data_IF_537888390430
#
_entry.id   IF_537888390430
#
_cell.length_a   1.000
_cell.length_b   1.000
_cell.length_c   1.000
_cell.angle_alpha   90.00
_cell.angle_beta   90.00
_cell.angle_gamma   90.00
#
_symmetry.space_group_name_H-M   'P 1'
#
loop_
_entity.id
_entity.type
_entity.pdbx_description
1 polymer ?
#
# COMPACT_ATOMS: atom_id res chain seq x y z
N UNK A 1 38.33 -11.77 -10.97
CA UNK A 1 37.69 -12.08 -9.20
C UNK A 1 36.73 -11.04 -8.64
N UNK A 2 35.73 -11.57 -8.28
CA UNK A 2 34.37 -10.68 -7.65
C UNK A 2 35.02 -9.80 -6.58
N UNK A 3 34.11 -8.45 -7.08
CA UNK A 3 34.42 -7.16 -5.83
C UNK A 3 33.83 -7.28 -4.89
N UNK A 4 34.10 -6.17 -3.74
CA UNK A 4 33.21 -6.16 -2.66
C UNK A 4 31.84 -6.15 -3.15
N UNK A 5 31.88 -4.83 -3.85
CA UNK A 5 30.46 -4.75 -4.35
C UNK A 5 29.51 -6.00 -4.70
N UNK A 6 30.01 -6.61 -5.95
CA UNK A 6 29.93 -7.55 -6.35
C UNK A 6 28.87 -8.63 -5.00
N UNK A 7 29.67 -8.93 -4.35
CA UNK A 7 29.78 -10.08 -3.07
C UNK A 7 28.81 -8.94 -2.24
N UNK A 8 28.63 -8.02 -2.06
CA UNK A 8 27.85 -6.96 -1.17
C UNK A 8 26.21 -7.29 -1.89
N UNK A 9 26.20 -7.10 -2.92
CA UNK A 9 24.83 -7.18 -3.88
C UNK A 9 24.21 -8.31 -3.61
N UNK A 10 24.91 -9.01 -4.48
CA UNK A 10 24.48 -10.42 -4.25
C UNK A 10 24.06 -10.91 -2.67
N UNK A 11 24.26 -10.76 -1.61
CA UNK A 11 23.91 -11.09 -0.60
C UNK A 11 23.00 -10.37 0.04
N UNK A 12 22.59 -8.92 -0.42
CA UNK A 12 21.69 -8.15 -0.73
C UNK A 12 20.31 -8.79 -1.12
N UNK A 13 20.55 -8.83 -2.69
CA UNK A 13 19.44 -9.57 -3.06
C UNK A 13 18.55 -11.05 -2.28
N UNK A 14 19.75 -11.78 -2.39
CA UNK A 14 19.19 -13.08 -1.16
C UNK A 14 18.80 -12.45 0.20
N UNK A 15 19.38 -12.31 0.79
CA UNK A 15 18.66 -10.93 2.26
C UNK A 15 17.10 -10.78 2.23
N UNK A 16 17.33 -10.13 0.73
CA UNK A 16 16.21 -9.03 0.49
C UNK A 16 15.10 -10.45 0.03
N UNK A 17 15.46 -10.87 -0.86
CA UNK A 17 14.43 -12.39 -1.24
C UNK A 17 13.82 -13.38 0.11
N UNK A 18 14.64 -12.86 0.76
CA UNK A 18 14.43 -13.93 2.16
C UNK A 18 15.36 -15.29 1.84
N UNK A 19 15.69 -15.64 0.87
CA UNK A 19 16.85 -16.96 0.72
C UNK A 19 17.61 -16.90 2.35
N UNK A 20 17.89 -15.79 2.90
CA UNK A 20 18.74 -15.47 4.14
C UNK A 20 18.22 -15.04 5.10
N UNK A 21 17.29 -15.55 5.95
CA UNK A 21 16.11 -15.20 6.85
C UNK A 21 16.99 -14.58 7.75
N UNK A 22 16.21 -13.75 8.86
CA UNK A 22 16.84 -13.26 9.97
C UNK A 22 17.72 -14.20 10.92
N UNK A 23 18.61 -14.05 11.39
CA UNK A 23 19.32 -14.69 12.39
C UNK A 23 20.26 -15.75 11.85
N UNK A 24 20.14 -15.96 10.37
CA UNK A 24 20.81 -16.66 9.60
C UNK A 24 22.15 -17.12 9.96
N UNK A 25 23.33 -17.63 9.58
CA UNK A 25 25.14 -17.61 10.00
C UNK A 25 25.92 -17.63 8.72
N UNK A 26 26.18 -16.22 7.49
CA UNK A 26 27.10 -16.33 6.99
C UNK A 26 28.09 -17.03 6.77
N UNK A 27 28.86 -17.43 5.85
CA UNK A 27 29.96 -18.24 5.78
C UNK A 27 31.29 -17.51 6.56
N UNK A 28 32.19 -17.98 6.90
CA UNK A 28 33.28 -16.96 7.41
C UNK A 28 34.17 -16.26 6.85
N UNK A 29 34.70 -14.99 6.59
CA UNK A 29 35.26 -14.28 5.73
C UNK A 29 36.54 -15.21 4.65
N UNK A 30 37.11 -15.94 5.40
CA UNK A 30 37.98 -16.81 4.77
C UNK A 30 36.88 -18.18 3.76
N UNK A 31 35.95 -18.60 3.97
CA UNK A 31 35.15 -19.60 3.24
C UNK A 31 34.55 -18.80 2.46
N UNK A 32 34.03 -17.56 2.69
CA UNK A 32 33.46 -16.79 1.68
C UNK A 32 34.47 -16.11 0.30
N UNK A 33 35.57 -16.27 0.78
CA UNK A 33 36.92 -15.73 0.18
C UNK A 33 37.12 -16.89 -1.08
N UNK A 34 37.01 -18.12 -0.99
CA UNK A 34 37.27 -19.17 -1.34
C UNK A 34 35.98 -19.59 -2.36
N UNK A 35 34.91 -19.48 -2.28
CA UNK A 35 33.39 -19.57 -2.92
C UNK A 35 33.42 -18.59 -3.59
N UNK A 36 34.21 -17.43 -3.44
CA UNK A 36 33.74 -16.45 -4.29
C UNK A 36 35.02 -15.83 -4.94
N UNK A 37 36.05 -16.52 -4.95
CA UNK A 37 37.75 -16.90 -5.53
C UNK A 37 38.26 -15.34 -5.54
N UNK A 38 38.10 -15.01 -4.60
CA UNK A 38 38.64 -13.10 -3.93
C UNK A 38 39.56 -13.44 -2.85
N UNK A 39 40.39 -12.50 -2.04
CA UNK A 39 40.96 -12.42 -0.76
C UNK A 39 40.09 -12.30 0.30
N UNK A 40 40.39 -13.08 1.55
CA UNK A 40 39.51 -12.30 2.69
C UNK A 40 39.01 -10.91 3.31
N UNK A 41 40.38 -10.08 2.12
CA UNK A 41 40.54 -8.63 2.73
C UNK A 41 38.87 -8.03 1.96
N UNK A 42 38.79 -8.64 0.23
CA UNK A 42 37.70 -8.00 -0.32
C UNK A 42 36.43 -8.68 0.14
N UNK A 43 35.98 -9.77 1.14
CA UNK A 43 35.45 -10.36 1.59
C UNK A 43 34.99 -9.07 3.17
N UNK A 44 36.04 -9.25 3.80
CA UNK A 44 35.77 -8.15 5.03
C UNK A 44 35.06 -6.88 4.86
N UNK A 45 35.67 -6.37 3.67
CA UNK A 45 34.89 -5.12 3.21
C UNK A 45 33.46 -5.18 2.56
N UNK A 46 33.12 -6.37 2.02
CA UNK A 46 31.69 -6.64 1.90
C UNK A 46 30.63 -6.50 2.94
N UNK A 47 31.29 -7.91 4.09
CA UNK A 47 30.88 -7.50 5.11
C UNK A 47 30.28 -6.31 6.32
N UNK A 48 32.10 -5.69 6.09
CA UNK A 48 31.88 -4.46 6.60
C UNK A 48 30.75 -3.38 6.56
N UNK A 49 30.35 -2.97 4.84
CA UNK A 49 29.68 -2.05 4.21
C UNK A 49 28.19 -3.09 4.83
N UNK A 50 28.13 -3.71 4.48
CA UNK A 50 26.84 -4.42 4.79
C UNK A 50 26.52 -4.15 6.47
N UNK A 51 27.25 -4.26 7.25
CA UNK A 51 27.53 -4.16 8.26
C UNK A 51 26.85 -2.66 9.05
N UNK A 52 27.62 -1.73 8.28
CA UNK A 52 27.20 -0.46 8.69
C UNK A 52 25.73 0.16 8.08
N UNK A 53 25.22 -0.70 6.89
CA UNK A 53 24.04 -0.89 6.64
C UNK A 53 23.00 -1.48 7.10
N UNK A 54 23.45 -1.90 8.39
CA UNK A 54 22.26 -2.68 9.01
C UNK A 54 21.61 -3.81 8.79
N UNK A 55 22.50 -4.39 7.47
CA UNK A 55 21.81 -5.88 7.11
C UNK A 55 22.26 -7.45 7.57
N UNK A 56 23.37 -6.51 8.02
CA UNK A 56 24.28 -7.83 8.83
C UNK A 56 24.08 -7.76 10.51
N UNK A 57 24.87 -8.32 11.66
CA UNK A 57 25.16 -8.05 12.59
C UNK A 57 26.89 -8.74 12.39
N UNK A 58 27.76 -8.19 13.14
CA UNK A 58 29.47 -8.83 13.16
C UNK A 58 29.94 -8.20 14.79
N UNK A 59 30.17 -9.55 15.21
CA UNK A 59 30.59 -9.72 16.76
C UNK A 59 31.84 -10.21 16.53
N UNK A 60 32.84 -9.62 17.55
CA UNK A 60 34.15 -10.33 17.43
C UNK A 60 33.96 -11.95 17.76
N UNK A 61 34.81 -12.65 17.31
CA UNK A 61 35.09 -14.40 17.44
C UNK A 61 33.85 -15.05 16.81
N UNK A 62 32.70 -14.42 16.18
CA UNK A 62 31.35 -15.09 16.01
C UNK A 62 31.12 -14.43 14.34
N UNK A 63 30.77 -15.77 13.89
CA UNK A 63 29.97 -15.54 12.79
C UNK A 63 29.59 -14.43 12.22
N UNK A 64 28.89 -13.50 11.11
CA UNK A 64 28.23 -12.71 10.85
C UNK A 64 26.79 -13.29 10.98
N UNK A 65 26.01 -12.74 11.25
CA UNK A 65 24.56 -12.92 10.74
C UNK A 65 23.57 -12.03 10.36
N UNK A 66 22.72 -12.20 9.28
CA UNK A 66 21.29 -11.61 9.24
C UNK A 66 20.93 -10.81 10.23
N UNK A 67 21.05 -9.51 10.11
CA UNK A 67 19.78 -8.82 11.23
C UNK A 67 18.37 -9.10 11.22
N UNK A 68 17.44 -8.19 12.70
CA UNK A 68 16.76 -8.94 12.88
C UNK A 68 15.65 -8.22 11.70
N UNK A 69 16.01 -6.73 11.37
CA UNK A 69 15.02 -6.15 10.11
C UNK A 69 16.35 -6.19 9.11
N UNK A 70 17.22 -6.88 8.90
CA UNK A 70 18.27 -6.99 7.43
C UNK A 70 17.17 -7.21 6.37
N UNK A 71 16.49 -8.23 5.96
CA UNK A 71 15.76 -8.18 4.65
C UNK A 71 15.02 -6.62 4.52
N UNK A 72 14.71 -5.62 5.52
CA UNK A 72 14.53 -4.38 4.89
C UNK A 72 15.51 -3.80 4.81
N UNK A 73 16.45 -3.86 5.16
CA UNK A 73 17.78 -2.90 5.47
C UNK A 73 18.51 -2.83 3.73
N UNK A 74 18.72 -4.64 3.28
CA UNK A 74 19.01 -4.80 2.51
C UNK A 74 18.01 -4.72 0.96
N UNK A 75 16.71 -4.55 1.26
CA UNK A 75 16.00 -3.72 0.38
C UNK A 75 16.39 -2.62 0.01
N UNK A 76 16.21 -1.74 1.06
CA UNK A 76 16.75 -0.15 1.18
C UNK A 76 17.87 0.03 0.48
N UNK A 77 18.56 -1.16 0.48
CA UNK A 77 19.96 -0.72 0.32
C UNK A 77 20.59 -1.26 -1.36
N UNK A 78 19.89 -2.06 -2.31
CA UNK A 78 19.57 -2.43 -3.39
C UNK A 78 18.92 -1.26 -4.02
N UNK A 79 17.47 -0.61 -3.52
CA UNK A 79 17.07 0.13 -4.19
C UNK A 79 17.96 1.98 -4.36
N UNK A 80 18.96 1.68 -3.72
CA UNK A 80 20.06 2.80 -4.02
C UNK A 80 19.14 4.02 -3.63
N UNK A 81 18.29 4.98 -2.76
CA UNK A 81 17.47 6.37 -3.05
C UNK A 81 16.71 6.40 -3.41
N UNK A 82 16.50 5.09 -4.62
CA UNK A 82 15.07 5.13 -5.94
C UNK A 82 13.96 5.32 -5.13
N UNK A 83 13.29 6.49 -5.20
CA UNK A 83 11.85 6.68 -4.93
C UNK A 83 10.89 5.49 -4.99
N UNK A 84 10.36 5.04 -3.93
CA UNK A 84 9.02 4.30 -4.18
C UNK A 84 7.92 4.27 -5.32
N UNK A 85 7.97 3.62 -6.36
CA UNK A 85 7.00 3.45 -7.53
C UNK A 85 5.84 2.54 -6.73
N UNK A 86 4.77 4.00 -6.55
CA UNK A 86 3.60 3.33 -5.86
C UNK A 86 2.02 3.47 -6.39
N UNK A 87 1.36 2.76 -6.93
CA UNK A 87 0.22 2.88 -7.57
C UNK A 87 -0.79 2.48 -6.66
N UNK A 88 -1.92 2.43 -7.51
CA UNK A 88 -3.26 1.90 -6.90
C UNK A 88 -4.45 3.25 -6.68
N UNK A 89 -4.76 2.89 -5.33
CA UNK A 89 -6.24 4.06 -4.77
C UNK A 89 -5.70 4.83 -4.47
N UNK A 90 -6.28 6.33 -4.16
CA UNK A 90 -6.22 7.57 -3.89
C UNK A 90 -6.46 7.43 -2.28
N UNK A 91 -5.99 7.69 -1.72
CA UNK A 91 -6.05 8.48 -0.16
C UNK A 91 -5.76 9.47 0.61
N UNK A 92 -6.51 10.33 1.05
CA UNK A 92 -5.69 11.64 1.83
C UNK A 92 -4.53 11.29 3.13
N UNK A 93 -4.80 10.10 4.05
CA UNK A 93 -4.08 10.06 4.56
C UNK A 93 -2.82 9.20 3.78
N UNK A 94 -3.22 8.89 3.20
CA UNK A 94 -1.83 8.44 1.87
C UNK A 94 -0.53 9.35 1.63
N UNK A 95 -1.41 10.56 1.01
CA UNK A 95 -0.76 11.38 0.58
C UNK A 95 -0.11 12.37 1.21
N UNK A 96 -0.59 12.45 2.70
CA UNK A 96 0.21 12.49 3.41
C UNK A 96 1.44 12.00 4.37
N UNK A 97 1.33 11.42 4.15
CA UNK A 97 2.82 9.79 4.82
C UNK A 97 3.56 9.86 3.07
N UNK A 98 3.02 9.88 2.23
CA UNK A 98 3.51 8.78 1.04
C UNK A 98 4.60 10.29 0.26
N UNK A 99 5.18 10.57 1.30
CA UNK A 99 6.10 11.54 0.64
C UNK A 99 7.58 11.16 -0.02
N UNK A 100 7.99 11.44 -1.12
CA UNK A 100 8.98 10.86 -1.46
C UNK A 100 8.66 9.39 -2.54
N UNK A 101 7.81 9.04 -2.39
CA UNK A 101 7.35 8.11 -3.63
C UNK A 101 6.74 8.36 -4.90
N UNK A 102 7.25 7.84 -5.64
CA UNK A 102 7.13 8.12 -7.52
C UNK A 102 5.21 7.89 -7.65
N UNK A 103 4.56 8.51 -8.11
CA UNK A 103 3.32 8.21 -8.42
C UNK A 103 3.27 7.59 -9.48
N UNK A 104 2.82 6.24 -9.66
CA UNK A 104 2.55 5.35 -10.75
C UNK A 104 1.17 5.80 -11.40
N UNK A 105 0.95 6.40 -13.00
CA UNK A 105 -0.37 6.28 -13.22
C UNK A 105 -1.18 5.23 -13.61
N UNK A 106 -1.89 4.40 -12.47
CA UNK A 106 -2.53 3.20 -12.20
C UNK A 106 -3.55 3.17 -11.31
N UNK A 107 -4.53 4.40 -11.74
CA UNK A 107 -5.74 4.42 -10.75
C UNK A 107 -6.20 3.50 -10.32
N UNK A 108 -6.79 2.98 -8.63
CA UNK A 108 -7.55 2.40 -8.35
C UNK A 108 -6.83 0.92 -7.87
N UNK A 109 -7.36 0.10 -7.28
CA UNK A 109 -6.70 -1.02 -6.44
C UNK A 109 -6.68 -2.15 -7.89
N UNK A 110 -7.44 -2.30 -8.72
CA UNK A 110 -6.50 -3.02 -9.85
C UNK A 110 -6.52 -2.42 -10.82
N UNK A 111 -6.18 -0.85 -11.14
CA UNK A 111 -4.81 -0.33 -11.47
C UNK A 111 -3.52 -1.04 -11.28
N UNK A 112 -3.58 -0.49 -9.69
CA UNK A 112 -2.54 -1.09 -8.81
C UNK A 112 -1.88 -2.28 -8.69
N UNK A 113 -2.66 -3.47 -9.13
CA UNK A 113 -2.40 -4.78 -9.12
C UNK A 113 -1.61 -4.83 -10.25
N UNK A 114 -2.28 -4.46 -11.60
CA UNK A 114 -2.04 -4.36 -12.71
C UNK A 114 -0.20 -3.82 -12.63
N UNK A 115 0.04 -2.83 -12.54
CA UNK A 115 1.41 -2.03 -12.26
C UNK A 115 2.51 -3.25 -11.64
N UNK A 116 1.37 -3.45 -10.29
CA UNK A 116 2.48 -4.32 -10.08
C UNK A 116 2.93 -5.69 -11.09
N UNK A 117 2.10 -6.09 -11.03
CA UNK A 117 2.23 -7.60 -12.27
C UNK A 117 2.82 -7.14 -13.41
N UNK A 118 3.04 -6.31 -13.85
CA UNK A 118 3.70 -5.46 -14.98
C UNK A 118 5.33 -4.94 -14.73
N UNK A 119 5.50 -4.90 -13.50
CA UNK A 119 6.93 -4.23 -12.52
C UNK A 119 6.99 -2.71 -12.82
N UNK A 120 5.70 -2.57 -13.16
CA UNK A 120 5.80 -0.60 -13.32
C UNK A 120 5.49 0.42 -11.74
N UNK A 121 5.65 -0.67 -10.87
CA UNK A 121 5.21 -0.29 -9.77
C UNK A 121 6.01 -1.54 -9.04
N UNK A 122 6.54 -0.36 -7.75
CA UNK A 122 7.20 -1.66 -6.56
C UNK A 122 6.18 -1.82 -5.39
N UNK A 123 4.88 -1.37 -4.74
CA UNK A 123 4.11 -1.20 -4.55
C UNK A 123 2.91 -0.63 -4.71
N UNK A 124 1.46 -1.07 -4.49
CA UNK A 124 0.24 -0.99 -4.38
C UNK A 124 -1.03 -1.14 -3.68
N UNK A 125 -1.54 0.56 -3.15
CA UNK A 125 -2.38 0.36 -2.47
C UNK A 125 -3.95 0.14 -2.85
N UNK A 126 -4.59 -1.09 -1.62
CA UNK A 126 -5.92 -1.83 -2.11
C UNK A 126 -6.41 -1.82 -0.77
N UNK A 127 -8.10 -1.77 -1.57
CA UNK A 127 -9.21 -2.07 -0.92
C UNK A 127 -10.08 -2.61 -2.04
N UNK A 128 -9.92 -3.85 -2.45
CA UNK A 128 -10.92 -4.82 -2.64
C UNK A 128 -11.60 -5.53 -2.00
N UNK A 129 -13.02 -5.76 -2.09
CA UNK A 129 -13.87 -6.81 -1.17
C UNK A 129 -13.95 -7.36 -2.30
N UNK A 130 -13.58 -9.00 -2.46
CA UNK A 130 -13.68 -10.05 -3.06
C UNK A 130 -15.34 -10.65 -2.33
N UNK A 131 -16.00 -11.55 -3.50
CA UNK A 131 -17.53 -11.53 -3.29
C UNK A 131 -17.41 -12.72 -2.07
N UNK A 132 -16.54 -13.21 -1.24
CA UNK A 132 -16.83 -14.09 0.11
C UNK A 132 -16.84 -13.13 1.13
N UNK A 133 -16.62 -11.88 1.31
CA UNK A 133 -16.30 -11.01 1.94
C UNK A 133 -15.35 -10.45 2.36
N UNK A 134 -14.24 -11.12 1.86
CA UNK A 134 -12.78 -11.36 2.44
C UNK A 134 -12.15 -9.54 1.59
N UNK A 135 -11.38 -9.04 2.12
CA UNK A 135 -10.73 -7.88 1.16
C UNK A 135 -9.11 -8.33 0.97
N UNK A 136 -9.03 -7.62 -0.32
CA UNK A 136 -7.44 -7.86 -0.92
C UNK A 136 -6.58 -9.11 -1.02
N UNK A 137 -6.81 -9.97 -0.01
CA UNK A 137 -5.60 -11.30 -0.18
C UNK A 137 -5.99 -11.75 -1.54
N UNK A 138 -7.68 -12.14 -1.22
CA UNK A 138 -7.91 -13.21 -2.67
C UNK A 138 -7.33 -12.56 -3.99
N UNK A 139 -7.24 -11.33 -3.87
CA UNK A 139 -6.95 -10.82 -5.54
C UNK A 139 -5.32 -10.44 -5.42
N UNK A 140 -4.51 -10.11 -3.95
CA UNK A 140 -3.13 -10.18 -4.23
C UNK A 140 -2.61 -11.93 -4.76
N UNK A 141 -2.80 -12.82 -4.05
CA UNK A 141 -2.77 -13.56 -3.85
C UNK A 141 -2.74 -14.57 -5.40
N UNK A 142 -4.01 -14.37 -5.77
CA UNK A 142 -3.75 -14.58 -7.23
C UNK A 142 -3.16 -14.01 -8.20
N UNK A 143 -3.05 -12.99 -8.90
CA UNK A 143 -2.50 -11.87 -9.35
C UNK A 143 -1.10 -12.24 -9.51
N UNK A 144 -0.69 -11.81 -8.23
CA UNK A 144 0.96 -11.79 -7.51
C UNK A 144 1.79 -12.82 -7.32
N UNK A 145 0.59 -14.21 -7.54
CA UNK A 145 1.20 -15.42 -6.74
C UNK A 145 2.94 -15.33 -6.92
N UNK A 146 3.77 -15.36 -8.18
CA UNK A 146 4.96 -15.86 -8.37
C UNK A 146 5.81 -14.70 -7.63
N UNK A 147 5.06 -13.78 -6.88
CA UNK A 147 6.03 -12.35 -6.42
C UNK A 147 5.71 -12.76 -4.91
N UNK A 148 5.43 -13.41 -4.73
CA UNK A 148 5.46 -13.47 -3.39
C UNK A 148 5.02 -12.51 -2.29
N UNK A 149 3.76 -11.87 -3.02
CA UNK A 149 3.21 -10.75 -2.37
C UNK A 149 3.11 -10.34 -0.36
N UNK A 150 3.25 -9.84 0.14
CA UNK A 150 2.72 -9.49 1.37
C UNK A 150 1.79 -8.22 1.54
N UNK A 151 0.99 -8.29 2.47
CA UNK A 151 -0.07 -7.40 2.40
C UNK A 151 0.18 -7.10 3.61
N UNK A 152 0.47 -5.52 3.78
CA UNK A 152 0.58 -4.50 5.10
C UNK A 152 -0.66 -3.57 5.05
N UNK A 153 -1.33 -3.28 6.32
CA UNK A 153 -2.56 -3.27 6.62
C UNK A 153 -2.24 -1.74 7.03
N UNK A 154 -2.21 -0.70 6.85
CA UNK A 154 -2.26 0.75 6.76
C UNK A 154 -2.99 0.96 8.12
N UNK A 155 -4.76 0.97 7.52
CA UNK A 155 -5.52 1.98 8.42
C UNK A 155 -7.01 0.75 7.73
N UNK A 156 -8.21 1.47 8.45
CA UNK A 156 -9.45 0.82 8.20
C UNK A 156 -9.78 2.39 7.82
N UNK A 157 -10.57 2.58 7.15
CA UNK A 157 -11.41 3.91 6.89
C UNK A 157 -12.67 3.92 6.35
N UNK A 158 -13.60 4.78 6.90
CA UNK A 158 -14.95 4.43 6.43
C UNK A 158 -15.21 5.16 5.55
N UNK A 159 -15.96 4.65 4.68
CA UNK A 159 -17.10 4.85 3.29
C UNK A 159 -18.38 5.30 4.23
N UNK A 160 -18.81 6.19 3.22
CA UNK A 160 -20.32 6.85 3.50
C UNK A 160 -20.88 7.74 2.37
N UNK A 161 -22.19 7.99 2.42
CA UNK A 161 -22.60 9.10 1.92
C UNK A 161 -22.37 10.73 2.11
N UNK A 162 -21.84 11.12 1.43
CA UNK A 162 -21.60 12.74 1.69
C UNK A 162 -22.49 13.69 1.06
N UNK A 163 -23.00 14.30 2.05
CA UNK A 163 -24.72 15.53 1.86
C UNK A 163 -23.96 16.87 1.98
N UNK A 164 -24.91 17.90 1.53
CA UNK A 164 -24.65 19.19 2.06
C UNK A 164 -24.64 18.93 3.78
N UNK A 165 -24.37 20.12 3.82
CA UNK A 165 -24.77 20.70 5.44
C UNK A 165 -25.73 20.82 5.80
N UNK A 166 -26.08 20.00 7.20
CA UNK A 166 -27.49 20.28 7.81
C UNK A 166 -28.28 19.13 7.25
N UNK A 167 -27.60 18.46 5.52
CA UNK A 167 -28.73 16.95 5.04
C UNK A 167 -30.02 17.35 4.92
N UNK A 168 -30.36 18.71 4.23
CA UNK A 168 -31.75 19.35 3.56
C UNK A 168 -32.48 18.03 3.31
N UNK A 169 -31.93 16.92 2.27
CA UNK A 169 -32.86 16.22 1.41
C UNK A 169 -33.15 14.74 2.47
N UNK A 170 -32.45 14.54 3.57
CA UNK A 170 -32.91 14.03 4.85
C UNK A 170 -32.42 12.33 3.95
N UNK A 171 -30.91 12.62 3.72
CA UNK A 171 -29.99 11.19 3.30
C UNK A 171 -30.27 10.95 3.76
N UNK A 172 -30.42 9.56 3.97
CA UNK A 172 -30.05 7.96 5.16
C UNK A 172 -29.45 6.90 4.86
N UNK A 173 -30.10 6.63 3.73
CA UNK A 173 -29.73 5.09 2.90
C UNK A 173 -29.32 5.29 1.78
N UNK A 174 -29.09 4.44 1.02
CA UNK A 174 -28.66 4.26 -0.55
C UNK A 174 -29.73 4.51 -1.50
N UNK A 175 -30.67 3.71 -1.02
CA UNK A 175 -32.17 3.96 -1.30
C UNK A 175 -32.26 5.41 -1.80
N UNK A 176 -31.76 6.71 -0.81
CA UNK A 176 -32.30 7.88 -1.23
C UNK A 176 -31.32 8.19 -2.34
N UNK A 177 -30.59 7.81 -2.77
CA UNK A 177 -29.49 8.07 -3.90
C UNK A 177 -30.63 8.06 -5.37
N UNK A 178 -31.39 7.43 -5.39
CA UNK A 178 -32.13 7.14 -6.60
C UNK A 178 -33.06 8.50 -6.92
N UNK A 179 -32.87 8.46 -8.41
CA UNK A 179 -33.41 9.85 -8.95
C UNK A 179 -32.88 11.06 -8.72
N UNK A 180 -31.54 11.63 -7.64
CA UNK A 180 -31.01 12.26 -7.54
C UNK A 180 -29.25 12.29 -7.58
N UNK A 181 -28.95 13.77 -8.47
CA UNK A 181 -27.50 13.53 -8.78
C UNK A 181 -26.60 13.25 -7.70
N UNK A 182 -26.09 11.96 -8.52
CA UNK A 182 -24.49 11.73 -7.85
C UNK A 182 -23.48 11.65 -7.84
N UNK A 183 -22.66 12.79 -7.24
CA UNK A 183 -21.08 12.38 -7.94
C UNK A 183 -20.49 11.25 -7.55
N UNK A 184 -20.25 10.32 -8.80
CA UNK A 184 -19.70 9.10 -8.78
C UNK A 184 -18.21 9.32 -9.11
N UNK A 185 -17.98 7.82 -8.17
CA UNK A 185 -16.50 7.76 -8.61
C UNK A 185 -15.92 7.17 -9.62
N UNK A 186 -14.41 6.99 -10.48
CA UNK A 186 -14.24 6.44 -11.70
C UNK A 186 -14.74 4.79 -11.24
N UNK A 187 -15.29 4.39 -12.42
CA UNK A 187 -15.40 3.13 -12.76
C UNK A 187 -14.19 2.38 -12.86
N UNK A 188 -14.48 0.96 -11.60
CA UNK A 188 -14.05 0.16 -11.20
C UNK A 188 -12.74 0.67 -10.06
N UNK A 189 -12.80 1.56 -9.11
CA UNK A 189 -12.53 2.51 -8.11
C UNK A 189 -13.67 1.47 -6.97
N UNK A 190 -12.80 0.99 -5.99
CA UNK A 190 -13.10 0.38 -4.65
C UNK A 190 -14.58 0.93 -4.40
N UNK A 191 -14.49 2.17 -4.22
CA UNK A 191 -15.50 2.93 -3.82
C UNK A 191 -16.68 2.87 -4.94
N UNK A 192 -16.97 3.03 -5.86
CA UNK A 192 -17.88 2.82 -7.19
C UNK A 192 -18.38 1.73 -6.95
N UNK A 193 -17.89 0.20 -6.91
CA UNK A 193 -17.87 -0.79 -6.60
C UNK A 193 -18.53 -0.97 -5.53
N UNK A 194 -18.59 -0.60 -4.19
CA UNK A 194 -19.21 -0.43 -3.36
C UNK A 194 -20.50 0.00 -3.80
N UNK A 195 -20.57 1.04 -3.96
CA UNK A 195 -21.77 2.04 -4.57
C UNK A 195 -23.00 1.08 -5.18
N UNK A 196 -22.46 0.62 -6.32
CA UNK A 196 -22.80 -0.45 -6.89
C UNK A 196 -23.56 -1.76 -6.63
N UNK A 197 -22.79 -1.52 -5.66
CA UNK A 197 -23.49 -3.51 -4.66
C UNK A 197 -24.74 -2.64 -3.87
N UNK A 198 -24.37 -1.35 -3.02
CA UNK A 198 -25.27 -1.35 -2.95
C UNK A 198 -26.36 -1.20 -3.09
N UNK A 199 -26.74 -0.53 -4.22
CA UNK A 199 -27.86 -0.44 -5.02
C UNK A 199 -28.19 -1.55 -5.47
N UNK A 200 -27.26 -2.33 -6.12
CA UNK A 200 -28.18 -3.88 -6.51
C UNK A 200 -28.75 -4.25 -5.15
N UNK A 201 -28.31 -4.40 -3.69
CA UNK A 201 -28.74 -4.92 -2.85
C UNK A 201 -29.85 -4.39 -2.29
N UNK A 202 -30.07 -2.88 -2.51
CA UNK A 202 -31.41 -2.32 -2.55
C UNK A 202 -32.26 -2.38 -3.55
N UNK A 203 -32.05 -3.56 -4.51
CA UNK A 203 -33.27 -3.75 -5.54
C UNK A 203 -33.23 -3.10 -6.86
N UNK A 204 -32.12 -1.92 -6.54
CA UNK A 204 -31.96 -0.79 -7.95
C UNK A 204 -31.02 -1.57 -9.44
N UNK A 205 -30.84 -0.98 -10.33
CA UNK A 205 -29.59 -0.97 -10.97
C UNK A 205 -28.69 0.32 -11.10
N UNK A 206 -27.20 0.04 -10.80
CA UNK A 206 -26.37 1.30 -10.25
C UNK A 206 -26.24 2.01 -11.53
N UNK A 207 -26.50 1.06 -13.15
CA UNK A 207 -26.65 1.97 -14.47
C UNK A 207 -27.83 3.14 -14.17
N UNK A 208 -28.79 3.23 -13.40
CA UNK A 208 -30.00 4.32 -13.34
C UNK A 208 -29.17 5.44 -12.20
N UNK A 209 -27.70 5.47 -11.66
CA UNK A 209 -27.37 6.40 -11.32
C UNK A 209 -26.69 7.22 -12.02
N UNK A 210 -26.83 8.81 -11.69
CA UNK A 210 -26.70 9.53 -12.78
C UNK A 210 -25.52 10.89 -11.92
N UNK A 211 -24.57 11.62 -12.61
CA UNK A 211 -24.57 12.72 -12.36
C UNK A 211 -22.71 12.67 -12.58
N UNK A 212 -21.94 14.02 -11.83
CA UNK A 212 -20.89 13.66 -12.62
C UNK A 212 -19.18 12.99 -11.84
N UNK A 213 -18.55 12.32 -12.98
CA UNK A 213 -17.56 11.47 -12.73
C UNK A 213 -16.69 12.43 -12.18
N UNK A 214 -16.00 12.06 -10.40
CA UNK A 214 -15.09 12.34 -9.80
C UNK A 214 -13.64 11.83 -9.46
N UNK A 215 -12.84 12.01 -10.03
CA UNK A 215 -11.39 11.17 -9.99
C UNK A 215 -11.17 11.15 -8.74
N UNK A 216 -11.21 11.90 -7.16
CA UNK A 216 -10.84 11.82 -6.20
C UNK A 216 -12.22 11.40 -5.09
N UNK A 217 -11.70 11.19 -4.02
CA UNK A 217 -12.82 11.14 -2.82
C UNK A 217 -13.05 13.38 -2.49
N UNK A 218 -11.99 13.64 -2.50
CA UNK A 218 -11.83 15.10 -2.19
C UNK A 218 -12.81 15.74 -3.38
N UNK A 219 -12.81 15.78 -4.82
CA UNK A 219 -13.19 15.97 -5.98
C UNK A 219 -15.08 15.54 -5.66
N UNK A 220 -15.55 14.37 -5.41
CA UNK A 220 -16.66 13.81 -5.01
C UNK A 220 -17.28 14.86 -4.11
N UNK A 221 -16.84 15.18 -2.78
CA UNK A 221 -17.30 16.17 -1.85
C UNK A 221 -17.29 17.72 -2.33
N UNK A 222 -16.21 17.70 -3.06
CA UNK A 222 -16.05 19.20 -3.92
C UNK A 222 -17.64 19.40 -4.97
N UNK A 223 -17.71 18.39 -5.07
CA UNK A 223 -19.11 18.24 -6.24
C UNK A 223 -20.22 18.85 -5.59
N UNK A 224 -20.74 18.02 -4.27
CA UNK A 224 -21.61 18.79 -3.08
C UNK A 224 -21.62 19.88 -2.84
N UNK A 225 -20.32 20.40 -2.12
CA UNK A 225 -20.24 21.41 -1.54
C UNK A 225 -20.56 22.72 -2.51
N UNK A 226 -20.45 22.23 -3.83
CA UNK A 226 -20.90 23.30 -5.19
C UNK A 226 -22.03 22.83 -5.37
N UNK A 227 -22.95 21.91 -4.92
CA UNK A 227 -24.09 22.05 -5.33
C UNK A 227 -24.48 21.22 -6.56
N UNK A 228 -23.28 20.55 -7.30
CA UNK A 228 -22.97 19.92 -8.41
C UNK A 228 -23.65 18.79 -8.27
N UNK A 229 -23.72 18.54 -7.40
CA UNK A 229 -24.18 16.86 -6.70
C UNK A 229 -25.26 16.81 -5.56
N UNK A 230 -26.54 16.77 -5.36
CA UNK A 230 -26.85 16.19 -3.97
C UNK A 230 -26.35 15.32 -3.53
N UNK A 231 -25.17 14.62 -3.75
CA UNK A 231 -24.76 13.36 -2.79
C UNK A 231 -23.74 12.95 -3.50
N UNK A 232 -22.55 12.27 -2.69
CA UNK A 232 -21.18 11.67 -3.00
C UNK A 232 -21.14 9.90 -2.10
N UNK A 233 -20.76 9.57 -2.94
CA UNK A 233 -19.66 8.35 -2.31
C UNK A 233 -18.64 8.59 -1.67
N UNK A 234 -18.14 8.23 -0.60
CA UNK A 234 -16.56 9.06 -0.20
C UNK A 234 -16.35 8.58 1.27
N UNK A 235 -14.69 9.25 1.68
CA UNK A 235 -14.31 9.07 2.68
C UNK A 235 -14.81 10.02 3.78
N UNK A 236 -15.03 9.92 4.64
CA UNK A 236 -15.31 10.56 6.43
C UNK A 236 -14.54 11.96 6.07
N UNK A 237 -12.86 11.71 5.93
CA UNK A 237 -12.03 12.52 5.74
C UNK A 237 -12.65 14.21 4.54
N UNK A 238 -12.89 13.22 3.65
CA UNK A 238 -13.60 14.15 2.67
C UNK A 238 -14.52 15.40 3.05
N UNK A 239 -15.57 14.72 3.53
CA UNK A 239 -16.54 15.37 4.10
C UNK A 239 -16.66 16.74 4.78
N UNK A 240 -15.84 16.26 5.81
CA UNK A 240 -14.97 16.93 7.11
C UNK A 240 -13.97 17.96 6.52
N UNK A 241 -13.47 17.59 5.71
CA UNK A 241 -12.55 18.47 4.84
C UNK A 241 -13.03 19.85 4.57
N UNK A 242 -14.62 19.75 3.51
CA UNK A 242 -15.03 20.68 3.13
C UNK A 242 -16.72 21.00 4.16
N UNK A 243 -16.61 20.81 5.30
CA UNK A 243 -17.83 20.82 6.65
C UNK A 243 -19.10 20.16 6.12
N UNK A 244 -18.61 19.07 5.02
CA UNK A 244 -19.98 18.51 5.00
C UNK A 244 -20.80 17.65 5.82
N UNK A 245 -21.80 16.80 5.80
CA UNK A 245 -22.83 16.04 6.45
C UNK A 245 -22.39 14.59 6.03
N UNK A 246 -22.00 13.64 7.10
CA UNK A 246 -21.96 12.32 6.72
C UNK A 246 -22.75 10.97 7.37
N UNK A 247 -22.81 10.66 6.27
CA UNK A 247 -24.27 9.00 6.44
C UNK A 247 -22.96 7.67 6.55
N UNK A 248 -22.66 7.15 7.50
CA UNK A 248 -21.51 5.53 7.21
C UNK A 248 -22.67 4.74 6.75
N UNK A 249 -21.61 4.07 5.54
CA UNK A 249 -21.92 2.99 5.33
C UNK A 249 -21.12 2.08 5.76
N UNK A 250 -20.04 1.85 5.47
CA UNK A 250 -18.94 0.46 5.63
C UNK A 250 -17.50 0.95 6.01
N UNK A 251 -16.89 0.25 7.03
CA UNK A 251 -15.38 0.47 7.55
C UNK A 251 -14.85 -0.38 6.04
N UNK A 252 -13.93 -0.20 5.28
CA UNK A 252 -12.87 -0.80 4.73
C UNK A 252 -11.37 -0.88 5.07
N UNK A 253 -10.77 -2.20 5.04
CA UNK A 253 -9.25 -1.96 5.23
C UNK A 253 -8.50 -1.52 4.02
N UNK A 254 -7.74 -0.72 4.27
CA UNK A 254 -6.89 -0.24 3.27
C UNK A 254 -5.16 -0.45 3.53
N UNK A 255 -4.86 -1.49 2.59
CA UNK A 255 -3.50 -2.03 2.57
C UNK A 255 -2.32 -1.73 1.55
N UNK A 256 -1.19 -2.17 2.04
CA UNK A 256 -0.43 -1.86 0.50
C UNK A 256 0.00 -3.55 0.27
N UNK A 257 -0.29 -3.67 -0.98
CA UNK A 257 0.50 -4.92 -1.28
C UNK A 257 1.96 -4.56 -2.12
N UNK A 258 2.81 -5.40 -2.03
CA UNK A 258 4.52 -5.14 -1.98
C UNK A 258 4.72 -6.60 -2.13
N UNK A 259 5.39 -7.35 -3.43
CA UNK A 259 6.26 -8.42 -3.80
C UNK A 259 7.62 -8.48 -2.34
N UNK A 260 7.41 -9.76 -1.77
CA UNK A 260 8.88 -9.93 -0.53
C UNK A 260 9.63 -9.27 -1.24
N UNK A 261 10.36 -9.42 -2.70
CA UNK A 261 11.51 -8.34 -2.62
C UNK A 261 12.00 -6.82 -2.96
N UNK A 262 10.17 -6.43 -3.13
CA UNK A 262 10.43 -5.00 -2.75
C UNK A 262 10.26 -4.41 -1.65
N UNK A 263 9.78 -5.06 -0.46
CA UNK A 263 9.41 -4.59 1.05
C UNK A 263 10.68 -3.88 1.51
N UNK A 264 11.75 -3.59 1.29
CA UNK A 264 13.16 -2.76 1.37
C UNK A 264 12.94 -1.29 0.77
N UNK A 265 12.54 -1.02 -0.95
CA UNK A 265 11.93 0.13 -0.92
C UNK A 265 10.87 0.64 -0.17
N UNK A 266 9.69 0.05 0.30
CA UNK A 266 8.76 0.24 0.95
C UNK A 266 9.32 0.92 2.36
N UNK A 267 10.75 0.80 2.62
CA UNK A 267 10.72 0.95 3.94
C UNK A 267 10.67 2.11 4.77
N UNK A 268 10.97 3.56 4.14
CA UNK A 268 10.68 4.89 4.39
C UNK A 268 8.93 5.16 4.77
N UNK A 269 8.32 4.38 3.50
CA UNK A 269 6.80 4.76 3.87
C UNK A 269 6.22 3.79 5.02
N UNK A 270 6.60 2.18 5.34
CA UNK A 270 6.18 1.88 6.23
C UNK A 270 7.05 2.78 7.73
N UNK A 271 7.56 3.04 7.52
CA UNK A 271 8.26 3.88 9.02
C UNK A 271 7.26 5.35 8.84
N UNK A 272 7.23 5.86 7.84
CA UNK A 272 5.91 7.07 8.35
C UNK A 272 4.39 6.57 8.44
N UNK A 273 4.27 5.85 8.14
CA UNK A 273 3.11 4.83 8.65
C UNK A 273 3.22 4.81 9.94
N UNK A 274 3.87 4.92 11.33
CA UNK A 274 4.27 4.45 12.17
C UNK A 274 3.92 5.91 12.61
N UNK A 275 4.06 7.40 12.37
CA UNK A 275 4.03 8.54 12.83
C UNK A 275 2.77 9.17 11.96
N UNK A 276 1.96 8.59 10.99
CA UNK A 276 0.58 8.77 10.73
C UNK A 276 -0.36 9.39 11.61
N UNK A 277 -0.71 10.85 10.97
CA UNK A 277 -1.68 11.47 11.82
C UNK A 277 -3.18 11.07 11.96
N UNK A 278 -3.91 11.21 12.78
CA UNK A 278 -5.52 10.78 12.96
C UNK A 278 -6.55 11.86 12.40
N UNK A 279 -7.33 11.60 11.48
CA UNK A 279 -7.93 11.71 10.78
C UNK A 279 -9.28 11.20 11.17
N UNK A 280 -10.62 12.11 10.98
CA UNK A 280 -11.94 11.81 10.59
C UNK A 280 -12.16 10.92 9.74
N UNK A 281 -12.73 9.45 10.66
CA UNK A 281 -13.04 8.23 9.93
C UNK A 281 -11.98 7.29 9.18
N UNK A 282 -10.52 7.63 10.49
CA UNK A 282 -9.66 6.43 9.99
C UNK A 282 -9.27 6.14 11.10
N UNK A 283 -9.04 4.36 11.25
CA UNK A 283 -8.74 3.29 12.41
C UNK A 283 -7.12 2.86 12.37
N UNK A 284 -6.62 3.67 12.98
CA UNK A 284 -5.33 3.18 12.88
C UNK A 284 -5.04 2.10 13.69
N UNK A 285 -5.84 1.25 14.41
CA UNK A 285 -5.12 0.26 15.36
C UNK A 285 -4.41 -0.69 13.85
N UNK A 286 -3.99 -1.80 14.36
CA UNK A 286 -3.04 -2.74 14.10
C UNK A 286 -2.10 -2.29 12.77
N UNK A 287 -1.95 -1.17 12.47
CA UNK A 287 -1.28 -0.49 10.96
C UNK A 287 0.19 -0.94 11.60
N UNK A 288 0.52 -1.22 10.32
CA UNK A 288 2.30 -1.86 10.16
C UNK A 288 2.23 -3.44 10.19
N UNK A 289 0.83 -4.07 10.39
CA UNK A 289 0.64 -5.78 10.93
C UNK A 289 1.22 -6.09 9.35
N UNK A 290 1.55 -7.17 9.19
CA UNK A 290 2.09 -7.61 7.70
C UNK A 290 1.63 -9.32 7.38
N UNK A 291 0.98 -9.80 6.70
CA UNK A 291 0.62 -10.76 6.66
C UNK A 291 0.75 -11.34 4.97
N UNK A 292 1.29 -12.87 4.73
CA UNK A 292 1.27 -13.52 3.29
C UNK A 292 -0.60 -13.47 2.98
N UNK A 293 -1.00 -13.54 1.76
CA UNK A 293 -2.46 -13.35 1.80
C UNK A 293 -2.60 -14.89 0.96
#
# INVERSE_FOLDING_TARGET
MATYRAIAERLLERIAAGELPAGDTLPSVRAAAREHRTTPATVGRAYAELSRAGVIVLAPRRAARVAQDGAVHAGRALHGGRALRLAGSDDPLLDRIATGTDRVGAPGSFGGLSALWQQRADAATLHLRHRDGNYNAPFAARILRDRRPVLVHFWRREQGIIVPRDNPDAIATVEHLLGRTVALRASGTGTRVLLERLVREAGADPATLRGPEAPTHLQAAMAVAAGLADAAIGLRAAAATLELDFVPLAWEPFELAVPEASLGAAADLLSALEAAPTMPGFDLADSGTMRRP
#
